data_IF_023631102381
#
_entry.id   IF_023631102381
#
_cell.length_a   1.000
_cell.length_b   1.000
_cell.length_c   1.000
_cell.angle_alpha   90.00
_cell.angle_beta   90.00
_cell.angle_gamma   90.00
#
_symmetry.space_group_name_H-M   'P 1'
#
loop_
_entity.id
_entity.type
_entity.pdbx_description
1 polymer ?
#
# COMPACT_ATOMS: atom_id res chain seq x y z
N UNK A 1 -77.68 -47.61 -13.83
CA UNK A 1 -76.18 -47.07 -12.90
C UNK A 1 -75.29 -46.32 -14.11
N UNK A 2 -75.50 -45.65 -14.18
CA UNK A 2 -74.37 -45.05 -15.13
C UNK A 2 -73.22 -43.86 -14.29
N UNK A 3 -71.70 -44.51 -14.55
CA UNK A 3 -70.83 -43.83 -13.92
C UNK A 3 -70.34 -42.47 -14.69
N UNK A 4 -70.69 -41.41 -14.35
CA UNK A 4 -70.09 -39.90 -15.28
C UNK A 4 -68.91 -40.04 -14.83
N UNK A 5 -67.95 -39.67 -16.02
CA UNK A 5 -66.97 -39.03 -15.88
C UNK A 5 -66.36 -37.75 -15.57
N UNK A 6 -65.26 -37.85 -14.91
CA UNK A 6 -65.39 -36.61 -14.75
C UNK A 6 -64.52 -35.71 -15.83
N UNK A 7 -64.68 -33.93 -16.48
CA UNK A 7 -64.32 -33.35 -17.41
C UNK A 7 -63.25 -32.87 -16.73
N UNK A 8 -62.15 -32.96 -18.30
CA UNK A 8 -60.26 -32.50 -17.55
C UNK A 8 -60.51 -30.90 -17.70
N UNK A 9 -60.45 -29.68 -16.59
CA UNK A 9 -60.19 -28.73 -17.33
C UNK A 9 -58.79 -28.11 -17.35
N UNK A 10 -58.79 -28.05 -18.77
CA UNK A 10 -57.44 -27.64 -18.83
C UNK A 10 -57.25 -26.10 -18.79
N UNK A 11 -56.36 -25.77 -17.65
CA UNK A 11 -56.32 -24.33 -17.35
C UNK A 11 -54.65 -24.13 -18.63
N UNK A 12 -55.79 -22.74 -19.31
CA UNK A 12 -54.33 -21.99 -20.24
C UNK A 12 -53.61 -21.50 -19.11
N UNK A 13 -52.59 -21.61 -20.20
CA UNK A 13 -51.30 -20.79 -18.94
C UNK A 13 -51.39 -19.47 -19.22
N UNK A 14 -51.56 -18.71 -17.95
CA UNK A 14 -51.48 -17.10 -18.26
C UNK A 14 -50.29 -16.62 -18.60
N UNK A 15 -50.37 -16.22 -19.61
CA UNK A 15 -49.10 -15.38 -19.95
C UNK A 15 -48.55 -14.34 -18.79
N UNK A 16 -47.77 -14.17 -18.25
CA UNK A 16 -46.81 -13.84 -17.31
C UNK A 16 -46.32 -12.03 -18.09
N UNK A 17 -47.29 -11.81 -17.70
CA UNK A 17 -47.16 -9.86 -18.45
C UNK A 17 -45.91 -9.36 -17.64
N UNK A 18 -44.53 -9.30 -18.47
CA UNK A 18 -43.58 -9.00 -17.80
C UNK A 18 -43.83 -7.07 -17.73
N UNK A 19 -44.21 -6.92 -16.22
CA UNK A 19 -44.50 -5.40 -15.76
C UNK A 19 -42.79 -4.73 -16.32
N UNK A 20 -42.63 -3.97 -17.44
CA UNK A 20 -41.66 -3.06 -17.40
C UNK A 20 -41.68 -2.34 -15.90
N UNK A 21 -40.86 -2.59 -14.98
CA UNK A 21 -40.70 -2.04 -14.06
C UNK A 21 -40.30 -0.35 -13.91
N UNK A 22 -41.18 0.67 -14.11
CA UNK A 22 -41.14 2.15 -14.08
C UNK A 22 -40.28 2.46 -13.14
N UNK A 23 -38.96 3.40 -13.71
CA UNK A 23 -38.26 3.58 -12.28
C UNK A 23 -38.80 4.89 -11.53
N UNK A 24 -38.75 4.20 -9.83
CA UNK A 24 -39.37 4.74 -9.04
C UNK A 24 -39.08 6.15 -8.92
N UNK A 25 -39.98 7.42 -8.61
CA UNK A 25 -39.25 7.95 -7.72
C UNK A 25 -38.36 8.76 -7.16
N UNK A 26 -38.33 7.54 -6.02
CA UNK A 26 -36.90 7.39 -5.32
C UNK A 26 -35.19 7.19 -6.28
N UNK A 27 -36.01 6.30 -7.26
CA UNK A 27 -34.66 5.90 -8.08
C UNK A 27 -33.88 7.10 -8.42
N UNK A 28 -35.09 8.23 -9.23
CA UNK A 28 -34.38 9.47 -9.57
C UNK A 28 -33.81 10.17 -9.16
N UNK A 29 -34.54 10.25 -7.78
CA UNK A 29 -33.69 11.50 -6.67
C UNK A 29 -32.57 10.80 -6.21
N UNK A 30 -32.55 9.55 -5.98
CA UNK A 30 -31.08 8.73 -5.81
C UNK A 30 -30.18 9.03 -6.91
N UNK A 31 -30.45 8.78 -8.05
CA UNK A 31 -29.64 9.47 -9.21
C UNK A 31 -28.70 10.48 -9.28
N UNK A 32 -29.89 11.52 -9.15
CA UNK A 32 -29.68 13.19 -8.59
C UNK A 32 -28.83 13.72 -8.06
N UNK A 33 -28.49 12.65 -6.43
CA UNK A 33 -27.73 12.51 -5.36
C UNK A 33 -26.20 12.38 -5.69
N UNK A 34 -26.49 11.12 -6.54
CA UNK A 34 -24.94 10.09 -6.93
C UNK A 34 -24.17 10.83 -8.15
N UNK A 35 -25.28 11.58 -9.20
CA UNK A 35 -24.76 11.79 -10.36
C UNK A 35 -23.86 12.86 -10.26
N UNK A 36 -23.46 13.75 -9.52
CA UNK A 36 -22.72 15.00 -9.57
C UNK A 36 -21.20 14.44 -9.12
N UNK A 37 -21.46 13.81 -7.85
CA UNK A 37 -20.01 13.10 -7.36
C UNK A 37 -19.32 12.13 -7.99
N UNK A 38 -19.77 11.49 -8.93
CA UNK A 38 -19.75 10.19 -9.86
C UNK A 38 -19.39 10.54 -11.27
N UNK A 39 -19.47 11.76 -11.20
CA UNK A 39 -19.15 12.70 -13.17
C UNK A 39 -18.16 13.37 -12.41
N UNK A 40 -17.71 14.22 -10.86
CA UNK A 40 -16.30 14.50 -10.99
C UNK A 40 -15.38 13.44 -10.39
N UNK A 41 -15.84 12.32 -9.88
CA UNK A 41 -14.94 11.60 -10.12
C UNK A 41 -14.60 10.85 -11.51
N UNK A 42 -15.37 10.48 -12.61
CA UNK A 42 -15.16 10.06 -13.61
C UNK A 42 -14.50 10.77 -14.36
N UNK A 43 -14.21 12.22 -14.39
CA UNK A 43 -13.86 13.70 -14.92
C UNK A 43 -12.11 13.87 -14.42
N UNK A 44 -12.34 13.57 -13.06
CA UNK A 44 -11.04 14.48 -12.04
C UNK A 44 -9.93 12.96 -11.92
N UNK A 45 -10.92 11.84 -11.98
CA UNK A 45 -9.56 11.16 -11.75
C UNK A 45 -9.39 10.25 -12.27
N UNK A 46 -10.68 9.49 -13.60
CA UNK A 46 -10.19 8.53 -15.04
C UNK A 46 -10.15 9.48 -15.97
N UNK A 47 -10.67 10.53 -16.14
CA UNK A 47 -10.05 11.56 -17.33
C UNK A 47 -8.47 12.10 -16.97
N UNK A 48 -8.07 12.51 -16.41
CA UNK A 48 -6.46 12.15 -16.10
C UNK A 48 -5.73 11.16 -15.79
N UNK A 49 -6.33 10.00 -15.42
CA UNK A 49 -5.61 8.76 -15.72
C UNK A 49 -5.42 8.38 -17.66
N UNK A 50 -7.04 8.81 -17.70
CA UNK A 50 -6.97 9.05 -19.66
C UNK A 50 -5.58 9.67 -20.09
N UNK A 51 -6.04 10.74 -19.55
CA UNK A 51 -4.66 12.19 -20.06
C UNK A 51 -3.52 12.16 -20.02
N UNK A 52 -2.73 11.57 -18.41
CA UNK A 52 -1.44 10.96 -18.12
C UNK A 52 -1.26 9.83 -19.38
N UNK A 53 -2.11 9.03 -19.10
CA UNK A 53 -1.91 7.58 -20.81
C UNK A 53 -1.39 7.65 -21.68
N UNK A 54 -2.23 8.83 -22.36
CA UNK A 54 -2.20 10.05 -23.37
C UNK A 54 -1.03 10.38 -23.64
N UNK A 55 -0.47 11.20 -22.42
CA UNK A 55 0.60 11.96 -22.85
C UNK A 55 2.11 10.94 -22.67
N UNK A 56 2.04 9.61 -21.86
CA UNK A 56 3.06 8.88 -21.59
C UNK A 56 3.32 8.44 -23.20
N UNK A 57 2.95 8.42 -24.04
CA UNK A 57 2.59 7.91 -25.55
C UNK A 57 3.06 8.87 -26.27
N UNK A 58 3.46 10.44 -26.26
CA UNK A 58 4.07 11.30 -26.51
C UNK A 58 4.94 11.63 -26.79
N UNK A 59 5.25 12.83 -27.28
CA UNK A 59 7.07 13.43 -27.46
C UNK A 59 7.18 14.67 -26.57
N UNK A 60 5.93 14.44 -26.06
CA UNK A 60 5.93 15.92 -25.18
C UNK A 60 7.14 15.48 -23.47
N UNK A 61 8.20 16.19 -24.17
CA UNK A 61 9.48 16.35 -23.22
C UNK A 61 10.30 17.72 -23.28
N UNK A 62 9.33 18.56 -23.21
CA UNK A 62 10.13 19.91 -23.61
C UNK A 62 9.01 20.93 -22.85
N UNK A 63 9.64 22.40 -22.42
CA UNK A 63 8.35 23.40 -22.43
C UNK A 63 7.31 23.24 -23.02
N UNK A 64 7.19 23.14 -24.83
CA UNK A 64 6.65 23.26 -25.81
C UNK A 64 5.39 21.96 -26.12
N UNK A 65 4.18 21.73 -25.84
CA UNK A 65 3.64 20.84 -26.19
C UNK A 65 3.96 20.33 -27.34
N UNK A 66 4.16 19.06 -27.41
CA UNK A 66 4.39 18.10 -28.72
C UNK A 66 3.82 16.80 -28.42
N UNK A 67 2.57 16.53 -29.22
CA UNK A 67 1.87 15.42 -28.82
C UNK A 67 1.62 14.27 -29.79
N UNK A 68 2.56 14.17 -30.44
CA UNK A 68 2.71 13.43 -31.88
C UNK A 68 3.22 11.84 -31.25
N UNK A 69 2.98 10.79 -31.58
CA UNK A 69 2.92 9.74 -30.95
C UNK A 69 4.16 9.19 -30.85
N UNK A 70 4.57 9.13 -30.04
CA UNK A 70 5.90 8.30 -29.75
C UNK A 70 5.85 6.72 -29.48
N UNK A 71 5.06 6.29 -29.70
CA UNK A 71 4.55 4.55 -29.42
C UNK A 71 5.59 4.41 -27.48
N UNK A 72 6.09 3.08 -27.39
CA UNK A 72 7.13 2.71 -26.10
C UNK A 72 8.52 3.68 -25.92
N UNK A 73 8.98 4.37 -26.81
CA UNK A 73 9.91 5.19 -26.95
C UNK A 73 10.18 5.41 -25.08
N UNK A 74 9.38 6.28 -24.59
CA UNK A 74 9.16 6.56 -23.37
C UNK A 74 9.77 5.39 -21.95
N UNK A 75 8.72 4.54 -22.40
CA UNK A 75 9.06 3.09 -21.74
C UNK A 75 9.96 2.57 -21.61
N UNK A 76 10.58 2.46 -22.90
CA UNK A 76 12.14 1.65 -23.24
C UNK A 76 13.11 2.62 -22.50
N UNK A 77 13.39 4.33 -23.02
CA UNK A 77 14.31 5.06 -22.04
C UNK A 77 14.32 4.23 -20.55
N UNK A 78 12.94 4.92 -20.38
CA UNK A 78 12.98 4.32 -18.59
C UNK A 78 14.13 2.86 -18.18
N UNK A 79 13.47 2.07 -18.73
CA UNK A 79 13.74 0.73 -18.45
C UNK A 79 15.19 0.50 -18.81
N UNK A 80 15.87 1.27 -19.40
CA UNK A 80 17.38 1.48 -19.83
C UNK A 80 17.93 2.51 -19.16
N UNK A 81 17.44 3.43 -18.16
CA UNK A 81 17.77 4.31 -17.60
C UNK A 81 18.71 3.93 -16.24
N UNK A 82 19.65 4.01 -15.90
CA UNK A 82 20.37 4.09 -14.56
C UNK A 82 19.56 4.38 -12.93
N UNK A 83 18.74 5.75 -13.46
CA UNK A 83 17.94 6.03 -11.92
C UNK A 83 16.63 4.90 -11.95
N UNK A 84 16.12 5.29 -12.74
CA UNK A 84 14.98 3.82 -12.72
C UNK A 84 15.12 2.74 -12.50
N UNK A 85 16.06 2.38 -12.68
CA UNK A 85 16.67 1.02 -12.42
C UNK A 85 16.82 0.74 -10.74
N UNK A 86 17.87 1.83 -10.74
CA UNK A 86 17.84 2.06 -9.19
C UNK A 86 16.55 2.43 -8.31
N UNK A 87 15.92 2.84 -8.85
CA UNK A 87 14.08 3.26 -8.19
C UNK A 87 13.41 1.79 -8.17
N UNK A 88 13.36 1.38 -9.22
CA UNK A 88 12.61 -0.43 -9.14
C UNK A 88 13.21 -0.93 -7.48
N UNK A 89 15.00 -0.85 -7.80
CA UNK A 89 15.55 -2.21 -6.53
C UNK A 89 14.99 -1.10 -5.44
N UNK A 90 14.73 -0.20 -5.71
CA UNK A 90 14.96 0.52 -3.79
C UNK A 90 13.26 0.46 -3.77
N UNK A 91 12.63 0.44 -4.35
CA UNK A 91 11.06 0.62 -4.06
C UNK A 91 10.92 -1.23 -4.17
N UNK A 92 11.43 -2.22 -4.18
CA UNK A 92 11.39 -3.65 -3.91
C UNK A 92 11.94 -3.57 -2.89
N UNK A 93 13.12 -3.79 -2.35
CA UNK A 93 13.36 -4.14 -1.15
C UNK A 93 13.06 -2.95 -0.20
N UNK A 94 12.52 -1.84 -0.12
CA UNK A 94 11.67 -0.91 0.56
C UNK A 94 10.49 -1.78 1.15
N UNK A 95 9.52 -1.87 -0.40
CA UNK A 95 8.54 -2.84 -0.07
C UNK A 95 8.74 -4.10 0.92
N UNK A 96 9.75 -4.82 0.73
CA UNK A 96 9.74 -6.12 1.30
C UNK A 96 9.96 -5.78 2.69
N UNK A 97 10.94 -5.05 2.68
CA UNK A 97 11.33 -4.54 4.58
C UNK A 97 10.27 -3.57 5.11
N UNK A 98 9.65 -2.56 4.58
CA UNK A 98 8.85 -1.98 5.18
C UNK A 98 7.49 -2.64 5.86
N UNK A 99 6.73 -4.34 4.61
CA UNK A 99 6.15 -4.80 5.41
C UNK A 99 6.50 -5.73 5.89
N UNK A 100 7.24 -6.11 6.20
CA UNK A 100 8.13 -7.30 7.01
C UNK A 100 8.10 -7.02 8.41
N UNK A 101 8.67 -5.24 8.58
CA UNK A 101 9.32 -4.89 10.08
C UNK A 101 7.71 -4.12 10.32
N UNK A 102 6.67 -4.09 9.68
CA UNK A 102 5.42 -2.92 10.31
C UNK A 102 4.44 -4.97 10.73
N UNK A 103 4.47 -5.33 9.84
CA UNK A 103 3.87 -6.78 10.50
C UNK A 103 4.21 -7.20 11.65
N UNK A 104 5.35 -7.29 11.68
CA UNK A 104 6.48 -8.23 13.15
C UNK A 104 6.05 -7.03 14.32
N UNK A 105 6.57 -5.96 14.14
CA UNK A 105 6.29 -5.13 15.19
C UNK A 105 5.51 -4.35 15.92
N UNK A 106 3.79 -4.66 14.86
CA UNK A 106 2.61 -4.41 15.09
C UNK A 106 1.76 -5.74 15.75
N UNK A 107 2.28 -6.85 15.19
CA UNK A 107 1.60 -8.09 15.38
C UNK A 107 2.37 -8.34 16.83
N UNK A 108 3.30 -7.87 17.66
CA UNK A 108 4.38 -8.21 18.73
C UNK A 108 3.81 -7.37 19.61
N UNK A 109 3.86 -5.96 19.45
CA UNK A 109 3.02 -4.52 20.18
C UNK A 109 1.43 -5.65 20.73
N UNK A 110 0.82 -5.78 19.31
CA UNK A 110 -0.79 -6.42 19.39
C UNK A 110 -0.78 -7.50 20.75
N UNK A 111 0.17 -8.60 20.62
CA UNK A 111 0.16 -9.82 21.87
C UNK A 111 0.17 -8.87 22.87
N UNK A 112 1.39 -8.08 22.92
CA UNK A 112 1.75 -7.57 24.50
C UNK A 112 0.63 -6.63 25.18
N UNK A 113 -0.15 -5.73 23.98
CA UNK A 113 -1.21 -5.05 24.92
C UNK A 113 -2.61 -5.96 24.95
N UNK A 114 -2.90 -7.13 24.27
CA UNK A 114 -3.60 -8.18 24.40
C UNK A 114 -3.53 -8.63 25.71
N UNK A 115 -2.49 -8.98 26.54
CA UNK A 115 -2.62 -9.34 27.66
C UNK A 115 -2.88 -8.59 29.12
N UNK A 116 -3.51 -7.24 28.86
CA UNK A 116 -4.87 -6.32 29.79
C UNK A 116 -3.54 -6.03 30.13
N UNK A 117 -2.54 -5.40 30.45
CA UNK A 117 -1.04 -5.20 31.02
C UNK A 117 -1.65 -3.37 32.16
N UNK A 118 -1.42 -3.29 32.82
CA UNK A 118 -1.76 -2.07 33.58
C UNK A 118 -1.41 -0.93 33.25
N UNK A 119 -2.08 -0.14 32.74
CA UNK A 119 -1.55 1.56 31.20
C UNK A 119 -1.60 0.70 30.19
N UNK A 120 -2.75 -0.05 29.56
CA UNK A 120 -2.65 -0.25 28.21
C UNK A 120 -3.26 0.99 27.29
N UNK A 121 -4.37 1.64 27.93
CA UNK A 121 -4.40 2.62 27.17
C UNK A 121 -3.57 4.52 26.90
N UNK A 122 -2.60 3.81 27.78
CA UNK A 122 -1.09 4.72 27.65
C UNK A 122 -0.48 4.52 26.24
N UNK A 123 -0.44 3.43 26.80
CA UNK A 123 0.88 2.73 25.41
C UNK A 123 0.13 2.54 24.41
N UNK A 124 -1.28 2.13 24.33
CA UNK A 124 -1.64 1.98 23.09
C UNK A 124 -1.32 3.12 22.47
N UNK A 125 -2.08 4.23 22.99
CA UNK A 125 -1.66 5.58 22.50
C UNK A 125 -0.92 6.54 22.13
N UNK A 126 0.71 5.88 22.90
CA UNK A 126 1.79 5.99 22.46
C UNK A 126 2.10 5.50 21.26
N UNK A 127 1.89 4.19 20.76
CA UNK A 127 2.37 3.50 19.64
C UNK A 127 1.48 4.10 18.53
N UNK A 128 0.19 4.18 18.59
CA UNK A 128 -0.59 4.92 17.47
C UNK A 128 -0.29 6.52 17.06
N UNK A 129 0.21 7.03 18.49
CA UNK A 129 0.54 8.48 18.04
C UNK A 129 1.39 9.14 16.64
N UNK A 130 2.24 8.02 16.16
CA UNK A 130 2.86 8.52 15.13
C UNK A 130 2.06 8.32 13.74
N UNK A 131 1.41 7.44 13.50
CA UNK A 131 0.42 7.58 12.52
C UNK A 131 -0.44 8.66 12.12
N UNK A 132 -0.34 9.46 13.27
CA UNK A 132 -1.43 10.87 12.77
C UNK A 132 -0.38 11.93 12.79
N UNK A 133 0.85 11.71 12.42
CA UNK A 133 1.88 12.60 11.59
C UNK A 133 1.48 12.60 10.06
N UNK A 134 1.76 13.49 9.31
CA UNK A 134 2.11 13.44 7.90
C UNK A 134 3.45 12.67 7.53
N UNK A 135 3.56 11.95 6.79
CA UNK A 135 4.57 11.55 6.40
C UNK A 135 5.74 12.63 5.91
N UNK A 136 5.71 14.20 6.01
CA UNK A 136 6.35 14.92 5.18
C UNK A 136 7.21 15.18 6.69
N UNK A 137 6.39 15.45 8.02
CA UNK A 137 6.65 15.66 8.94
C UNK A 137 7.82 14.94 9.92
N UNK A 138 7.40 13.35 9.67
CA UNK A 138 8.24 11.93 9.49
C UNK A 138 9.54 12.15 9.46
N UNK A 139 9.25 12.61 7.69
CA UNK A 139 11.06 12.52 7.42
C UNK A 139 11.53 13.67 7.62
N UNK A 140 11.03 14.67 7.64
CA UNK A 140 12.14 16.25 9.04
C UNK A 140 12.21 15.90 9.72
N UNK A 141 11.70 15.28 10.55
CA UNK A 141 11.85 14.46 12.12
C UNK A 141 12.89 13.82 11.99
N UNK A 142 13.42 12.17 11.30
CA UNK A 142 13.82 11.45 10.70
C UNK A 142 15.56 11.87 10.29
N UNK A 143 15.21 12.71 9.55
CA UNK A 143 16.66 13.60 8.97
C UNK A 143 17.34 14.49 9.80
N UNK A 144 16.40 14.90 10.82
CA UNK A 144 17.64 15.49 11.66
C UNK A 144 17.51 14.41 12.97
N UNK A 145 16.83 13.31 13.28
CA UNK A 145 17.75 12.57 14.49
C UNK A 145 18.74 11.74 13.66
N UNK A 146 18.88 10.87 12.85
CA UNK A 146 19.65 10.77 11.73
C UNK A 146 20.31 11.17 10.96
N UNK A 147 20.87 11.92 11.45
CA UNK A 147 22.18 13.19 10.67
C UNK A 147 23.28 12.28 11.43
N UNK A 148 24.50 12.30 9.99
CA UNK A 148 25.53 11.33 10.70
C UNK A 148 26.36 12.50 11.82
N UNK A 149 26.31 14.11 11.52
CA UNK A 149 26.88 14.98 12.08
C UNK A 149 26.10 15.64 13.92
N UNK A 150 25.23 15.08 13.77
CA UNK A 150 24.19 15.53 15.14
C UNK A 150 23.26 14.33 15.45
N UNK A 151 22.04 14.65 16.00
CA UNK A 151 21.38 13.46 16.01
C UNK A 151 21.34 12.40 17.32
N UNK A 152 21.15 11.55 16.87
CA UNK A 152 21.93 10.28 17.26
C UNK A 152 23.32 10.05 17.68
N UNK A 153 23.68 10.21 16.25
CA UNK A 153 25.36 10.29 16.24
C UNK A 153 25.70 10.73 17.39
N UNK A 154 25.48 12.39 18.21
CA UNK A 154 26.05 12.85 19.14
C UNK A 154 26.42 11.67 20.39
N UNK A 155 25.41 10.99 20.79
CA UNK A 155 25.50 9.85 21.40
C UNK A 155 26.45 8.28 20.59
N UNK A 156 26.49 8.42 19.77
CA UNK A 156 26.67 6.91 19.27
C UNK A 156 28.71 7.27 18.60
N UNK A 157 28.99 8.23 18.60
CA UNK A 157 30.33 8.43 18.65
C UNK A 157 30.90 8.28 19.72
N UNK A 158 30.10 8.63 21.04
CA UNK A 158 31.12 8.31 22.17
C UNK A 158 31.50 6.62 22.67
N UNK A 159 30.59 5.55 21.88
CA UNK A 159 30.58 4.37 21.90
C UNK A 159 31.53 4.05 20.60
N UNK A 160 32.21 5.15 19.96
CA UNK A 160 33.04 4.18 19.09
C UNK A 160 32.31 3.91 17.55
N UNK A 161 30.54 4.35 17.33
CA UNK A 161 30.22 3.69 16.30
C UNK A 161 29.41 5.20 15.50
N UNK A 162 29.87 4.98 14.44
CA UNK A 162 29.87 5.95 13.43
C UNK A 162 28.84 5.67 11.99
N UNK A 163 27.59 5.74 12.24
CA UNK A 163 26.42 5.31 11.20
C UNK A 163 26.57 6.34 10.66
N UNK A 164 26.51 5.97 8.84
CA UNK A 164 26.08 7.17 7.73
C UNK A 164 24.92 7.48 7.71
N UNK A 165 24.11 6.35 8.35
CA UNK A 165 22.80 6.77 8.14
C UNK A 165 22.07 6.23 6.89
N UNK A 166 21.28 7.08 6.22
CA UNK A 166 20.27 7.62 5.04
C UNK A 166 21.44 8.44 3.91
N UNK A 167 22.71 8.80 4.18
CA UNK A 167 24.45 9.39 3.24
C UNK A 167 24.88 8.26 3.24
N UNK A 168 24.68 6.59 3.65
CA UNK A 168 25.92 5.65 3.08
C UNK A 168 25.19 5.17 1.60
N UNK A 169 26.26 5.50 0.68
CA UNK A 169 25.98 4.94 -0.68
C UNK A 169 26.56 3.47 -1.09
N UNK A 170 26.86 2.42 0.24
CA UNK A 170 26.71 1.11 0.28
C UNK A 170 25.95 0.32 -0.07
N UNK A 171 25.60 -0.60 -1.04
CA UNK A 171 25.27 -1.46 -1.25
C UNK A 171 25.26 -2.67 -0.62
N UNK A 172 24.38 -3.73 0.76
CA UNK A 172 24.48 -4.28 0.98
C UNK A 172 24.25 -6.02 0.42
N UNK A 173 24.73 -6.87 0.32
CA UNK A 173 24.53 -8.23 -0.50
C UNK A 173 24.28 -7.77 -2.10
N UNK A 174 24.84 -6.96 -2.26
CA UNK A 174 24.97 -6.45 -4.09
C UNK A 174 25.76 -7.40 -5.17
N UNK A 175 25.00 -7.55 -6.16
CA UNK A 175 25.41 -7.74 -7.11
C UNK A 175 25.39 -6.74 -8.22
N UNK A 176 26.68 -7.06 -9.23
CA UNK A 176 26.14 -6.51 -10.68
C UNK A 176 24.82 -6.84 -11.24
N UNK A 177 24.05 -6.04 -11.66
CA UNK A 177 22.78 -6.40 -12.64
C UNK A 177 22.35 -5.30 -13.33
N UNK A 178 22.71 -5.63 -14.87
CA UNK A 178 22.25 -4.19 -15.78
C UNK A 178 23.40 -3.22 -15.15
N UNK A 179 22.39 -1.88 -15.42
CA UNK A 179 23.60 -1.12 -15.09
C UNK A 179 23.69 -0.63 -13.45
N UNK A 180 22.86 -1.46 -12.24
CA UNK A 180 23.06 -0.91 -11.39
C UNK A 180 23.65 -2.32 -10.30
N UNK A 181 24.23 -1.88 -9.08
CA UNK A 181 24.50 -3.18 -8.11
C UNK A 181 22.99 -3.32 -7.22
N UNK A 182 22.68 -4.33 -7.74
CA UNK A 182 21.73 -4.93 -6.89
C UNK A 182 21.64 -5.34 -5.83
N UNK A 183 21.00 -4.99 -4.38
CA UNK A 183 21.22 -5.42 -3.11
C UNK A 183 20.42 -4.57 -2.49
N UNK A 184 20.56 -4.54 -0.96
CA UNK A 184 19.87 -3.20 -0.14
C UNK A 184 20.66 -2.12 0.12
N UNK A 185 20.20 -1.50 -0.71
CA UNK A 185 21.20 0.02 0.15
C UNK A 185 21.19 0.54 1.46
N UNK A 186 22.13 0.70 2.12
CA UNK A 186 22.38 0.88 3.09
C UNK A 186 21.82 2.38 3.65
N UNK A 187 21.53 3.15 3.19
CA UNK A 187 20.51 4.59 3.26
C UNK A 187 19.26 4.16 3.06
N UNK A 188 18.83 3.14 2.86
CA UNK A 188 17.23 3.17 2.48
C UNK A 188 16.53 2.10 3.84
N UNK A 189 17.58 1.78 4.61
CA UNK A 189 17.70 1.16 5.96
C UNK A 189 16.99 2.83 6.52
N UNK A 190 17.61 3.40 6.68
CA UNK A 190 17.21 4.49 7.58
C UNK A 190 15.96 5.25 7.02
N UNK A 191 15.44 5.06 5.99
CA UNK A 191 13.97 5.54 5.44
C UNK A 191 13.39 4.47 5.77
N UNK A 192 13.32 2.94 6.11
CA UNK A 192 12.18 1.85 6.22
C UNK A 192 12.09 1.89 7.87
N UNK A 193 12.78 2.49 8.45
CA UNK A 193 12.88 2.57 10.11
C UNK A 193 11.97 3.66 10.33
N UNK A 194 12.12 4.76 9.75
CA UNK A 194 10.86 5.90 9.94
C UNK A 194 10.09 5.82 9.42
N UNK A 195 9.82 4.90 8.18
CA UNK A 195 8.39 4.77 8.14
C UNK A 195 7.60 3.46 9.07
N UNK A 196 8.65 2.47 9.27
CA UNK A 196 8.10 1.24 10.34
C UNK A 196 7.41 2.06 11.56
N UNK A 197 8.37 2.99 12.08
CA UNK A 197 7.94 3.51 13.61
C UNK A 197 6.91 4.36 13.00
N UNK A 198 6.14 5.43 12.02
CA UNK A 198 5.42 5.72 11.80
C UNK A 198 3.62 5.03 11.68
N UNK A 199 4.32 3.23 10.76
CA UNK A 199 2.75 3.03 10.19
C UNK A 199 2.78 1.15 11.20
N UNK A 200 3.73 1.41 12.27
CA UNK A 200 3.75 0.07 13.29
C UNK A 200 2.00 0.43 13.93
N UNK A 201 1.76 1.52 14.43
CA UNK A 201 0.35 1.82 15.27
C UNK A 201 -0.37 1.58 14.17
N UNK A 202 -0.79 1.87 12.92
CA UNK A 202 -1.85 0.59 12.17
C UNK A 202 -1.61 -0.40 12.25
N UNK A 203 -0.50 -1.13 12.19
CA UNK A 203 -0.62 -2.63 12.04
C UNK A 203 -1.05 -3.03 13.49
N UNK A 204 -0.47 -2.71 14.68
CA UNK A 204 -0.81 -2.57 16.24
C UNK A 204 -2.63 -2.48 16.01
N UNK A 205 -3.20 -1.50 15.78
CA UNK A 205 -4.44 -1.46 15.92
C UNK A 205 -5.53 -2.22 15.04
N UNK A 206 -4.80 -2.97 14.24
CA UNK A 206 -5.78 -4.34 13.08
C UNK A 206 -5.34 -5.45 14.24
N UNK A 207 -4.10 -5.75 14.39
CA UNK A 207 -3.71 -7.02 15.37
C UNK A 207 -4.63 -6.98 16.27
N UNK A 208 -4.79 -5.89 16.67
CA UNK A 208 -5.26 -5.75 18.28
C UNK A 208 -6.95 -5.84 18.58
N UNK A 209 -7.56 -5.32 17.42
CA UNK A 209 -9.15 -5.57 16.64
C UNK A 209 -9.71 -7.23 16.84
N UNK A 210 -8.49 -7.50 15.40
CA UNK A 210 -8.63 -9.01 15.51
C UNK A 210 -7.92 -9.98 16.52
N UNK A 211 -7.31 -9.66 17.20
CA UNK A 211 -6.69 -10.62 18.51
C UNK A 211 -8.16 -10.53 19.42
N UNK A 212 -8.52 -9.22 20.13
CA UNK A 212 -9.90 -8.89 21.00
C UNK A 212 -11.27 -9.90 20.22
N UNK A 213 -11.36 -9.63 18.45
CA UNK A 213 -12.37 -10.81 18.46
C UNK A 213 -12.21 -12.62 18.08
N UNK A 214 -11.02 -12.93 18.71
CA UNK A 214 -11.05 -14.05 19.18
C UNK A 214 -12.05 -14.48 20.35
N UNK A 215 -13.00 -15.91 20.77
CA UNK A 215 -13.70 -15.77 21.52
C UNK A 215 -12.52 -16.27 22.60
N UNK A 216 -12.75 -15.76 24.09
CA UNK A 216 -11.76 -16.60 25.41
C UNK A 216 -11.24 -18.08 25.27
N UNK A 217 -12.92 -18.36 25.61
CA UNK A 217 -13.38 -19.59 24.95
C UNK A 217 -12.66 -20.95 24.25
N UNK A 218 -12.39 -19.89 22.99
CA UNK A 218 -10.81 -20.74 22.07
C UNK A 218 -9.28 -21.27 22.73
N UNK A 219 -9.12 -19.86 23.78
CA UNK A 219 -7.96 -20.22 24.36
C UNK A 219 -8.04 -20.86 25.55
N UNK A 220 -9.36 -21.10 26.04
CA UNK A 220 -9.53 -22.12 27.45
C UNK A 220 -9.24 -23.05 27.28
N UNK A 221 -10.49 -23.63 26.08
CA UNK A 221 -10.37 -25.11 25.63
C UNK A 221 -9.12 -25.49 25.46
N UNK A 222 -7.90 -24.85 24.43
CA UNK A 222 -6.81 -25.17 24.06
C UNK A 222 -5.58 -25.27 25.46
N UNK A 223 -5.60 -24.90 26.09
CA UNK A 223 -5.17 -25.05 27.94
C UNK A 223 -5.59 -26.30 28.37
N UNK A 224 -7.02 -26.54 28.53
CA UNK A 224 -7.32 -27.53 28.91
C UNK A 224 -7.24 -28.95 28.01
N UNK A 225 -6.86 -28.78 26.48
CA UNK A 225 -6.29 -29.85 26.20
C UNK A 225 -4.23 -29.96 26.05
N UNK A 226 -4.11 -28.99 27.26
CA UNK A 226 -2.56 -29.02 27.30
C UNK A 226 -1.88 -28.33 26.35
N UNK A 227 -2.27 -27.21 25.56
CA UNK A 227 -1.37 -26.68 24.93
C UNK A 227 -0.42 -25.84 25.44
N UNK A 228 1.05 -25.62 25.46
CA UNK A 228 1.52 -24.49 25.82
C UNK A 228 0.89 -22.64 24.99
N UNK A 229 1.23 -21.75 25.57
CA UNK A 229 1.21 -20.64 25.01
C UNK A 229 1.37 -20.22 23.57
N UNK A 230 2.88 -20.74 23.74
CA UNK A 230 3.72 -20.64 22.17
C UNK A 230 2.36 -21.36 20.93
N UNK A 231 2.25 -22.38 21.80
CA UNK A 231 1.48 -23.41 20.70
C UNK A 231 0.16 -23.05 20.39
N UNK A 232 -0.41 -22.05 21.21
CA UNK A 232 -1.68 -21.47 21.37
C UNK A 232 -1.81 -20.35 20.17
N UNK A 233 -0.88 -19.50 20.51
CA UNK A 233 -0.66 -18.38 19.48
C UNK A 233 -0.09 -19.37 17.85
N UNK A 234 1.09 -20.18 17.69
CA UNK A 234 1.27 -20.53 16.70
C UNK A 234 0.77 -21.01 15.99
N UNK A 235 -0.48 -22.10 16.32
CA UNK A 235 -1.77 -23.27 15.54
C UNK A 235 -3.01 -22.99 15.64
N UNK A 236 -3.15 -21.74 16.20
CA UNK A 236 -4.27 -21.49 16.33
C UNK A 236 -5.09 -19.71 16.27
N UNK A 237 -4.05 -18.75 16.92
CA UNK A 237 -4.62 -17.29 17.02
C UNK A 237 -4.10 -17.14 15.58
N UNK A 238 -2.83 -17.20 15.59
CA UNK A 238 -1.87 -16.54 14.08
C UNK A 238 -2.67 -17.11 12.91
N UNK A 239 -3.04 -18.72 12.68
CA UNK A 239 -4.10 -18.81 11.33
C UNK A 239 -5.26 -17.61 11.73
N UNK A 240 -5.87 -17.87 12.46
CA UNK A 240 -7.29 -17.02 12.89
C UNK A 240 -6.84 -15.53 12.67
N UNK A 241 -5.84 -15.00 12.85
CA UNK A 241 -5.44 -13.44 11.55
C UNK A 241 -5.25 -13.58 10.56
N UNK A 242 -4.83 -14.87 9.88
CA UNK A 242 -4.41 -14.65 8.11
C UNK A 242 -5.07 -13.33 7.45
N UNK A 243 -6.55 -13.09 7.89
CA UNK A 243 -7.07 -12.31 6.96
C UNK A 243 -6.98 -11.21 7.24
N UNK A 244 -6.55 -11.03 8.86
CA UNK A 244 -6.16 -9.61 8.77
C UNK A 244 -4.87 -8.75 8.51
N UNK A 245 -3.93 -9.88 8.48
CA UNK A 245 -2.32 -10.25 8.00
C UNK A 245 -1.94 -9.29 6.57
N UNK A 246 -3.33 -10.28 5.96
CA UNK A 246 -3.96 -10.26 4.45
C UNK A 246 -4.10 -8.54 4.10
N UNK A 247 -5.11 -8.01 4.70
CA UNK A 247 -5.52 -6.61 5.00
C UNK A 247 -4.23 -5.65 5.34
N UNK A 248 -3.36 -5.64 5.87
CA UNK A 248 -2.13 -5.36 6.45
C UNK A 248 -1.58 -5.40 5.03
N UNK A 249 -0.86 -6.52 4.76
CA UNK A 249 0.14 -6.50 3.51
C UNK A 249 -0.87 -5.92 2.30
N UNK A 250 -1.87 -5.29 1.74
CA UNK A 250 -2.42 -5.07 1.05
C UNK A 250 -1.93 -3.26 0.99
N UNK A 251 -2.49 -3.15 2.57
CA UNK A 251 -3.00 -1.28 2.71
C UNK A 251 -1.02 -0.65 2.62
N UNK A 252 -0.05 -1.84 3.07
CA UNK A 252 1.23 -1.42 3.42
C UNK A 252 1.82 -1.47 1.84
N UNK A 253 1.40 -2.37 1.07
CA UNK A 253 2.19 -2.68 -0.48
C UNK A 253 1.82 -1.40 -0.79
N UNK A 254 0.09 -1.27 -1.12
CA UNK A 254 -0.46 0.21 -1.69
C UNK A 254 0.68 1.56 -1.28
N UNK A 255 0.78 1.98 -0.02
CA UNK A 255 1.37 2.74 0.82
C UNK A 255 2.90 2.87 0.38
N UNK A 256 4.01 1.24 0.12
CA UNK A 256 5.04 1.43 -0.08
C UNK A 256 5.40 1.85 -1.79
N UNK A 257 4.54 1.06 -2.81
CA UNK A 257 4.70 1.37 -4.40
C UNK A 257 4.50 3.07 -4.32
N UNK A 258 3.84 3.51 -3.81
CA UNK A 258 3.34 4.86 -4.03
C UNK A 258 3.91 6.08 -3.11
N UNK A 259 5.04 5.56 -2.27
CA UNK A 259 5.75 6.25 -1.37
C UNK A 259 6.82 7.66 -1.82
N UNK A 260 6.27 8.26 -1.76
CA UNK A 260 6.97 9.90 -2.39
C UNK A 260 7.53 11.02 -1.47
N UNK A 261 6.41 11.17 -0.40
CA UNK A 261 6.39 12.45 0.64
C UNK A 261 7.99 12.28 1.70
N UNK A 262 7.48 11.03 2.48
CA UNK A 262 8.63 10.16 3.50
C UNK A 262 10.27 10.33 2.57
N UNK A 263 10.44 10.04 1.49
CA UNK A 263 11.58 9.92 0.71
C UNK A 263 11.94 11.08 0.66
N UNK A 264 11.32 11.91 -0.06
CA UNK A 264 11.13 13.52 -0.92
C UNK A 264 11.90 14.67 0.38
N UNK A 265 11.28 14.68 2.01
CA UNK A 265 11.61 15.21 3.05
C UNK A 265 12.34 14.83 3.92
N UNK A 266 13.12 13.53 3.59
CA UNK A 266 14.13 12.87 4.69
C UNK A 266 15.32 12.66 3.69
N UNK A 267 15.47 12.29 2.73
CA UNK A 267 16.30 12.16 2.05
C UNK A 267 16.62 12.71 0.62
N UNK A 268 15.44 13.17 -0.51
CA UNK A 268 15.26 13.29 -1.54
C UNK A 268 16.22 12.03 -2.11
N UNK A 269 16.43 12.05 -3.51
CA UNK A 269 17.01 10.98 -4.24
C UNK A 269 18.37 10.56 -3.46
N UNK A 270 18.75 11.34 -3.01
CA UNK A 270 20.03 10.84 -2.26
C UNK A 270 21.15 10.19 -2.81
N UNK A 271 22.32 10.17 -2.67
CA UNK A 271 23.45 10.12 -3.76
C UNK A 271 24.00 8.95 -4.40
N UNK A 272 23.79 9.04 -5.82
CA UNK A 272 23.92 7.39 -6.55
C UNK A 272 22.27 6.98 -6.81
N UNK A 273 21.07 7.78 -5.92
CA UNK A 273 20.17 7.32 -6.07
C UNK A 273 19.78 5.82 -5.36
N UNK A 274 20.65 6.00 -4.48
CA UNK A 274 20.40 4.93 -3.20
C UNK A 274 19.00 5.22 -2.36
N UNK A 275 18.30 5.87 -2.13
CA UNK A 275 16.99 5.93 -1.73
C UNK A 275 15.61 6.84 -2.42
N UNK A 276 16.38 7.11 -4.14
CA UNK A 276 15.44 6.92 -4.62
C UNK A 276 14.25 6.30 -5.02
N UNK A 277 13.00 6.52 -5.31
CA UNK A 277 12.32 6.03 -5.55
C UNK A 277 11.10 6.51 -7.07
N UNK A 278 10.24 5.95 -7.85
CA UNK A 278 9.70 6.17 -8.81
C UNK A 278 9.22 7.27 -8.65
N UNK A 279 8.72 7.42 -7.34
CA UNK A 279 7.47 8.61 -7.25
C UNK A 279 8.26 10.35 -6.88
N UNK A 280 9.71 9.95 -6.58
CA UNK A 280 10.44 11.08 -6.46
C UNK A 280 10.85 11.53 -7.73
N UNK A 281 11.32 10.24 -8.50
CA UNK A 281 11.86 10.30 -10.24
C UNK A 281 10.82 11.24 -10.68
N UNK A 282 9.51 10.50 -10.76
CA UNK A 282 8.49 11.14 -11.50
C UNK A 282 8.33 12.40 -11.34
N UNK A 283 8.44 13.03 -9.95
CA UNK A 283 8.33 14.51 -9.50
C UNK A 283 8.99 15.57 -10.10
N UNK A 284 10.31 14.55 -10.00
CA UNK A 284 11.43 15.42 -10.68
C UNK A 284 11.71 15.60 -12.01
N UNK A 285 11.79 14.85 -12.64
CA UNK A 285 11.25 14.35 -14.15
C UNK A 285 10.26 15.21 -14.67
N UNK A 286 9.45 15.13 -14.13
CA UNK A 286 7.77 15.88 -14.59
C UNK A 286 7.79 17.80 -14.49
N UNK A 287 8.02 17.96 -13.07
CA UNK A 287 7.85 19.27 -12.86
C UNK A 287 9.07 20.13 -12.99
N UNK A 288 10.45 19.51 -12.33
CA UNK A 288 11.77 20.19 -12.51
C UNK A 288 12.59 19.96 -13.56
N UNK A 289 12.29 18.81 -14.27
CA UNK A 289 12.95 18.31 -15.72
C UNK A 289 12.06 18.87 -17.18
N UNK A 290 10.82 19.48 -16.58
CA UNK A 290 9.66 19.51 -17.96
C UNK A 290 9.84 18.10 -18.60
N UNK A 291 10.09 17.13 -18.76
CA UNK A 291 10.16 15.77 -19.56
C UNK A 291 9.06 15.14 -19.25
N UNK A 292 7.80 15.67 -19.89
CA UNK A 292 5.99 15.17 -19.21
C UNK A 292 5.80 14.12 -19.61
N UNK A 293 6.25 13.72 -20.93
CA UNK A 293 6.15 12.36 -21.30
C UNK A 293 6.49 11.27 -20.33
N UNK A 294 7.77 11.34 -20.01
CA UNK A 294 8.81 10.96 -19.02
C UNK A 294 8.22 10.51 -18.32
N UNK A 295 7.82 11.77 -17.35
CA UNK A 295 7.10 11.16 -16.07
C UNK A 295 5.77 10.92 -15.84
N UNK A 296 4.94 11.45 -17.52
CA UNK A 296 3.94 10.72 -17.37
C UNK A 296 4.12 8.81 -17.83
N UNK A 297 4.80 8.38 -18.29
CA UNK A 297 5.04 7.32 -18.59
C UNK A 297 5.88 6.65 -16.82
N UNK A 298 6.20 7.44 -16.07
CA UNK A 298 6.86 6.82 -14.53
C UNK A 298 4.68 6.43 -14.07
N UNK A 299 4.36 7.59 -13.82
CA UNK A 299 3.07 7.14 -12.93
C UNK A 299 2.45 6.23 -13.93
N UNK A 300 2.19 6.10 -14.83
CA UNK A 300 1.25 4.77 -15.83
C UNK A 300 2.36 3.63 -15.50
N UNK A 301 3.16 3.50 -15.24
CA UNK A 301 4.03 2.33 -14.50
C UNK A 301 3.90 1.82 -12.81
N UNK A 302 3.88 3.31 -12.09
CA UNK A 302 2.98 3.04 -10.69
C UNK A 302 1.97 2.86 -10.52
N UNK A 303 0.86 3.30 -11.56
CA UNK A 303 -0.49 2.87 -11.50
C UNK A 303 -0.42 0.98 -11.98
N UNK A 304 0.30 0.53 -12.87
CA UNK A 304 0.08 -0.54 -13.04
C UNK A 304 0.81 -1.75 -12.29
N UNK A 305 1.62 -1.30 -11.74
CA UNK A 305 2.16 -2.27 -10.65
C UNK A 305 1.69 -1.79 -9.21
N UNK A 306 0.48 -1.07 -9.07
CA UNK A 306 -0.06 -0.83 -7.70
C UNK A 306 -1.37 -1.84 -8.25
N UNK A 307 -1.95 -2.14 -9.48
CA UNK A 307 -2.70 -2.82 -10.03
C UNK A 307 -2.80 -4.07 -10.32
N UNK A 308 -1.77 -4.22 -10.08
CA UNK A 308 -1.16 -6.16 -10.30
C UNK A 308 -1.64 -6.49 -8.85
N UNK A 309 -1.09 -5.47 -8.11
CA UNK A 309 -1.28 -6.01 -6.78
C UNK A 309 -2.83 -6.26 -6.03
N UNK A 310 -3.18 -4.92 -5.98
CA UNK A 310 -4.65 -4.59 -5.63
C UNK A 310 -5.75 -5.29 -6.47
N UNK A 311 -5.78 -5.47 -7.51
CA UNK A 311 -6.80 -6.19 -8.77
C UNK A 311 -7.06 -7.69 -7.83
N UNK A 312 -6.09 -8.19 -8.08
CA UNK A 312 -6.39 -10.00 -7.92
C UNK A 312 -6.60 -10.04 -6.58
N UNK A 313 -6.48 -9.33 -5.43
CA UNK A 313 -7.02 -9.67 -3.97
C UNK A 313 -8.50 -8.86 -3.95
N UNK A 314 -8.68 -7.67 -4.68
CA UNK A 314 -10.32 -7.76 -4.81
C UNK A 314 -11.25 -8.39 -5.59
N UNK A 315 -10.72 -8.90 -6.58
CA UNK A 315 -11.55 -10.12 -7.29
C UNK A 315 -11.47 -11.72 -6.59
N UNK A 316 -10.56 -11.87 -5.80
CA UNK A 316 -10.99 -13.17 -4.69
C UNK A 316 -11.66 -12.45 -3.20
N UNK A 317 -11.36 -11.12 -2.80
CA UNK A 317 -12.08 -10.87 -1.79
C UNK A 317 -13.89 -10.90 -1.50
N UNK A 318 -13.97 -10.69 -2.96
CA UNK A 318 -15.65 -11.23 -3.85
C UNK A 318 -15.79 -12.33 -3.50
N UNK A 319 -15.12 -13.26 -3.89
CA UNK A 319 -15.26 -14.30 -4.50
C UNK A 319 -15.34 -15.33 -2.41
N UNK A 320 -15.22 -14.61 -1.42
CA UNK A 320 -14.92 -15.58 -0.47
C UNK A 320 -16.37 -15.10 0.67
N UNK A 321 -17.07 -13.40 0.03
CA UNK A 321 -18.45 -13.07 0.40
C UNK A 321 -19.11 -13.72 -0.15
N UNK A 322 -19.26 -14.69 -1.35
CA UNK A 322 -20.60 -14.80 -2.08
C UNK A 322 -20.17 -16.57 -2.01
#
# INVERSE_FOLDING_TARGET
METAKPTDLQQKPVAAVRKRKKISSDHLMAIGFILPSFLLILIFVYGFIGWTGYVSFSNWNSLVPDFSFAGLKNYIYLFQDFRFQADLRNTLFFTILFIGFVIISGLLLAILLDQKIKGEPFFRNLFLFPMALSFVVTGVVWQWLLNPSTGVNLFLNKLGLNPKWYTDTNVLAGFNWGKIEFGIPAALIAVVIAAVWQMTGFSLAMYLAGLRGIPDEVREAARMDGASEIMIYRKIILPLLRPITVSVIIIMAHISLKIFDLIYAMTGPGANFVTDVPGVYMFETTFRGNYYANGAAIAIIMLVSVAIFIVPYLINSRKAEA
#
